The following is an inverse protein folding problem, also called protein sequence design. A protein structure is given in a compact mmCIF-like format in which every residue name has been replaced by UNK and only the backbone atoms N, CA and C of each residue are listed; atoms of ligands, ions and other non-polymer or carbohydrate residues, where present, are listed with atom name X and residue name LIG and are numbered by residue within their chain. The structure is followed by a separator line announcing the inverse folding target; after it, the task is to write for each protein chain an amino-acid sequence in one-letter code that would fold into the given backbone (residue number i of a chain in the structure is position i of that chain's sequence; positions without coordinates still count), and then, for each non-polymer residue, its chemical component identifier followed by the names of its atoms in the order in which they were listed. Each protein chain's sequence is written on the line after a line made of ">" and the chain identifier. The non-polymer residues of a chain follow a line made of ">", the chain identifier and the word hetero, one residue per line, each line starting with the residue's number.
data_IF_202876735431
#
_entry.id   IF_202876735431
#
_cell.length_a   1.000
_cell.length_b   1.000
_cell.length_c   1.000
_cell.angle_alpha   90.00
_cell.angle_beta   90.00
_cell.angle_gamma   90.00
#
_symmetry.space_group_name_H-M   'P 1'
#
loop_
_entity.id
_entity.type
_entity.pdbx_description
1 polymer ?
#
# COMPACT_ATOMS: atom_id res chain seq x y z
N UNK A 1 -24.73 22.97 15.15
CA UNK A 1 -25.11 22.93 16.62
C UNK A 1 -25.60 21.55 16.84
N UNK A 2 -26.13 20.56 15.79
CA UNK A 2 -26.28 19.23 15.95
C UNK A 2 -24.85 18.14 15.86
N UNK A 3 -23.93 19.23 15.29
CA UNK A 3 -22.20 18.29 15.85
C UNK A 3 -21.75 17.87 17.04
N UNK A 4 -22.01 18.76 17.77
CA UNK A 4 -21.30 18.35 19.14
C UNK A 4 -21.69 17.87 20.33
N UNK A 5 -23.08 17.27 20.26
CA UNK A 5 -24.07 16.33 20.80
C UNK A 5 -23.79 15.07 20.65
N UNK A 6 -23.58 14.20 19.52
CA UNK A 6 -22.93 13.73 19.28
C UNK A 6 -21.37 12.92 20.12
N UNK A 7 -20.63 13.32 19.93
CA UNK A 7 -19.15 13.24 20.62
C UNK A 7 -18.94 13.16 22.07
N UNK A 8 -19.75 14.28 22.26
CA UNK A 8 -20.21 13.91 24.09
C UNK A 8 -21.01 12.57 24.50
N UNK A 9 -22.00 12.48 23.79
CA UNK A 9 -22.94 11.07 23.83
C UNK A 9 -21.97 9.66 23.63
N UNK A 10 -21.10 9.74 23.05
CA UNK A 10 -20.33 8.64 22.63
C UNK A 10 -18.90 8.34 23.75
N UNK A 11 -18.62 9.39 24.26
CA UNK A 11 -17.72 9.42 25.30
C UNK A 11 -18.03 9.40 26.18
N UNK A 12 -19.63 9.75 26.63
CA UNK A 12 -20.73 9.00 27.92
C UNK A 12 -20.85 7.62 27.73
N UNK A 13 -20.72 7.07 26.46
CA UNK A 13 -21.34 5.64 26.44
C UNK A 13 -20.10 4.46 26.88
N UNK A 14 -18.77 4.63 26.08
CA UNK A 14 -18.05 4.16 26.33
C UNK A 14 -17.01 4.14 27.67
N UNK A 15 -17.12 4.87 28.84
CA UNK A 15 -16.88 4.68 29.90
C UNK A 15 -17.54 3.75 30.70
N UNK A 16 -18.77 3.80 30.57
CA UNK A 16 -19.50 3.12 31.72
C UNK A 16 -19.55 1.50 31.64
N UNK A 17 -19.31 0.92 33.32
CA UNK A 17 -19.18 -0.23 33.19
C UNK A 17 -20.13 -1.40 32.73
N UNK A 18 -21.29 -0.94 31.95
CA UNK A 18 -22.67 -1.47 31.64
C UNK A 18 -22.53 -1.65 30.00
N UNK A 19 -21.75 -0.73 29.32
CA UNK A 19 -21.76 -0.59 27.62
C UNK A 19 -21.06 -1.90 27.58
N UNK A 20 -20.45 -3.22 28.03
CA UNK A 20 -19.63 -3.91 27.42
C UNK A 20 -21.01 -4.85 27.19
N UNK A 21 -22.25 -4.27 27.48
CA UNK A 21 -23.36 -5.77 26.86
C UNK A 21 -24.04 -5.44 25.66
N UNK A 22 -24.44 -4.14 25.62
CA UNK A 22 -25.18 -3.05 24.76
C UNK A 22 -24.93 -2.97 23.43
N UNK A 23 -23.51 -3.20 22.74
CA UNK A 23 -22.38 -2.65 21.81
C UNK A 23 -22.86 -3.37 20.79
N UNK A 24 -23.12 -4.56 20.19
CA UNK A 24 -23.08 -5.40 19.05
C UNK A 24 -24.37 -5.08 18.51
N UNK A 25 -25.84 -5.37 19.06
CA UNK A 25 -26.88 -5.42 18.20
C UNK A 25 -26.73 -3.35 18.21
N UNK A 26 -26.36 -2.71 18.92
CA UNK A 26 -26.69 -1.27 18.86
C UNK A 26 -25.77 -0.86 17.60
N UNK A 27 -24.47 -1.19 17.70
CA UNK A 27 -23.43 -1.18 16.61
C UNK A 27 -23.83 -1.65 15.12
N UNK A 28 -24.56 -3.00 14.98
CA UNK A 28 -24.84 -3.47 13.92
C UNK A 28 -26.64 -2.33 13.42
N UNK A 29 -26.78 -1.98 14.16
CA UNK A 29 -27.95 -1.35 13.82
C UNK A 29 -27.93 0.04 13.58
N UNK A 30 -26.97 0.79 14.01
CA UNK A 30 -26.26 1.89 13.37
C UNK A 30 -25.59 1.76 12.14
N UNK A 31 -24.73 0.54 12.06
CA UNK A 31 -23.87 0.55 10.71
C UNK A 31 -25.43 0.09 9.75
N UNK A 32 -26.31 -0.82 9.89
CA UNK A 32 -27.31 -1.07 9.02
C UNK A 32 -28.26 0.00 8.60
N UNK A 33 -28.28 1.10 9.46
CA UNK A 33 -29.06 2.31 9.67
C UNK A 33 -28.48 3.48 8.76
N UNK A 34 -27.33 3.52 8.96
CA UNK A 34 -26.45 4.60 8.37
C UNK A 34 -26.15 4.70 6.94
N UNK A 35 -25.65 2.60 6.51
CA UNK A 35 -25.56 2.31 5.23
C UNK A 35 -27.13 2.51 4.71
N UNK A 36 -28.39 2.49 5.30
CA UNK A 36 -29.36 2.66 4.41
C UNK A 36 -29.71 4.05 3.98
N UNK A 37 -29.32 4.73 5.40
CA UNK A 37 -29.62 6.14 5.07
C UNK A 37 -28.95 6.60 4.02
N UNK A 38 -27.47 6.58 4.13
CA UNK A 38 -26.50 6.89 3.07
C UNK A 38 -26.78 6.98 1.76
N UNK A 39 -27.68 5.20 1.28
CA UNK A 39 -27.87 4.80 0.22
C UNK A 39 -28.85 5.44 -0.43
N UNK A 40 -30.00 5.97 0.85
CA UNK A 40 -31.24 6.68 0.60
C UNK A 40 -30.69 8.13 -0.42
N UNK A 41 -29.86 8.52 -0.20
CA UNK A 41 -29.28 10.12 -1.13
C UNK A 41 -28.63 10.38 -1.99
N UNK A 42 -28.17 8.79 -2.51
CA UNK A 42 -27.51 8.82 -3.78
C UNK A 42 -28.35 7.45 -4.64
N UNK A 43 -29.12 8.37 -5.57
CA UNK A 43 -30.46 7.60 -6.75
C UNK A 43 -29.70 6.39 -6.96
N UNK A 44 -31.18 5.59 -7.04
CA UNK A 44 -30.55 3.92 -7.23
C UNK A 44 -30.40 4.06 -8.35
N UNK A 45 -29.21 3.37 -8.28
CA UNK A 45 -28.30 2.56 -9.28
C UNK A 45 -28.11 1.16 -8.13
N UNK A 46 -29.09 0.34 -7.74
CA UNK A 46 -28.98 -1.11 -7.26
C UNK A 46 -28.16 -1.62 -7.83
N UNK A 47 -26.79 -1.68 -8.20
CA UNK A 47 -26.29 -2.85 -9.03
C UNK A 47 -25.94 -3.95 -8.07
N UNK A 48 -26.77 -5.10 -8.44
CA UNK A 48 -26.67 -6.26 -7.47
C UNK A 48 -25.21 -6.87 -7.78
N UNK A 49 -24.47 -7.25 -6.43
CA UNK A 49 -23.23 -8.07 -7.40
C UNK A 49 -23.58 -8.86 -8.20
N UNK A 50 -23.24 -8.66 -9.77
CA UNK A 50 -23.59 -10.10 -10.61
C UNK A 50 -23.41 -11.38 -9.92
N UNK A 51 -24.86 -12.21 -9.76
CA UNK A 51 -24.47 -13.05 -9.81
C UNK A 51 -23.50 -14.52 -10.35
N UNK A 52 -22.34 -14.64 -11.28
CA UNK A 52 -21.30 -14.80 -11.42
C UNK A 52 -20.33 -14.45 -11.02
N UNK A 53 -20.36 -13.11 -9.91
CA UNK A 53 -19.13 -12.71 -8.97
C UNK A 53 -19.25 -14.32 -7.76
N UNK A 54 -19.76 -14.45 -7.49
CA UNK A 54 -19.77 -15.46 -6.06
C UNK A 54 -20.17 -17.02 -7.47
N UNK A 55 -19.69 -18.16 -6.10
CA UNK A 55 -19.92 -19.55 -6.55
C UNK A 55 -21.41 -20.07 -7.11
N UNK A 56 -20.97 -20.20 -8.56
CA UNK A 56 -21.92 -21.27 -9.08
C UNK A 56 -22.05 -22.59 -8.52
N UNK A 57 -22.71 -22.86 -7.96
CA UNK A 57 -23.43 -23.98 -7.11
C UNK A 57 -23.74 -25.14 -8.22
N UNK A 58 -22.90 -24.76 -9.49
CA UNK A 58 -23.30 -25.77 -10.55
C UNK A 58 -21.66 -26.12 -11.16
N UNK A 59 -20.28 -25.49 -10.39
CA UNK A 59 -18.93 -25.75 -11.01
C UNK A 59 -18.75 -26.93 -9.96
N UNK A 60 -19.09 -27.21 -9.45
CA UNK A 60 -18.62 -28.52 -8.46
C UNK A 60 -19.04 -29.46 -9.22
N UNK A 61 -19.84 -29.50 -10.95
CA UNK A 61 -20.11 -30.81 -11.31
C UNK A 61 -20.24 -30.51 -12.53
N UNK A 62 -18.42 -31.46 -13.30
CA UNK A 62 -18.52 -31.24 -14.48
C UNK A 62 -18.22 -30.04 -15.24
N UNK A 63 -16.87 -30.03 -16.08
CA UNK A 63 -16.45 -30.41 -17.58
C UNK A 63 -15.50 -30.01 -17.77
N UNK A 64 -15.03 -31.24 -19.08
CA UNK A 64 -13.80 -31.11 -19.72
C UNK A 64 -13.62 -30.26 -20.22
N UNK A 65 -12.58 -29.55 -21.04
CA UNK A 65 -12.64 -28.46 -22.21
C UNK A 65 -12.37 -28.85 -22.92
N UNK A 66 -13.24 -28.31 -24.22
CA UNK A 66 -13.17 -28.82 -25.81
C UNK A 66 -11.96 -28.36 -26.55
N UNK A 67 -11.65 -29.04 -27.45
CA UNK A 67 -10.21 -28.66 -27.86
C UNK A 67 -10.96 -27.11 -29.01
N UNK A 68 -9.14 -26.18 -28.48
CA UNK A 68 -8.95 -25.30 -29.20
C UNK A 68 -8.76 -25.16 -30.52
N UNK A 69 -9.33 -24.48 -31.52
CA UNK A 69 -8.67 -24.25 -32.83
C UNK A 69 -7.36 -23.48 -33.38
N UNK A 70 -6.41 -23.42 -33.53
CA UNK A 70 -5.18 -22.19 -33.88
C UNK A 70 -5.40 -21.79 -35.29
N UNK A 71 -6.05 -20.50 -35.38
CA UNK A 71 -5.38 -19.79 -36.81
C UNK A 71 -5.20 -18.74 -36.71
N UNK A 72 -3.96 -18.65 -37.33
CA UNK A 72 -2.59 -17.22 -37.28
C UNK A 72 -3.00 -16.41 -38.24
N UNK A 73 -2.54 -15.10 -37.55
CA UNK A 73 -2.74 -14.26 -38.38
C UNK A 73 -1.49 -12.84 -38.78
N UNK A 74 -0.61 -13.19 -39.40
CA UNK A 74 0.76 -12.47 -39.27
C UNK A 74 0.51 -10.77 -39.82
N UNK A 75 1.04 -9.39 -38.91
CA UNK A 75 1.15 -8.17 -39.16
C UNK A 75 2.06 -7.65 -39.89
N UNK A 76 1.82 -6.71 -41.38
CA UNK A 76 2.42 -6.21 -42.07
C UNK A 76 3.27 -5.11 -41.46
N UNK A 77 4.12 -4.23 -41.15
CA UNK A 77 4.34 -3.18 -40.42
C UNK A 77 5.26 -2.47 -41.50
N UNK A 78 4.70 -1.66 -41.37
CA UNK A 78 5.44 0.37 -42.24
C UNK A 78 6.41 1.58 -41.02
N UNK A 79 6.98 1.97 -41.69
CA UNK A 79 7.87 3.03 -40.97
C UNK A 79 7.80 4.38 -40.96
N UNK A 80 7.24 5.13 -39.65
CA UNK A 80 7.49 6.63 -40.16
C UNK A 80 8.26 7.41 -39.17
N UNK A 81 8.96 8.51 -39.63
CA UNK A 81 9.78 9.33 -39.09
C UNK A 81 9.30 10.22 -38.37
N UNK A 82 10.27 10.70 -37.43
CA UNK A 82 10.10 11.59 -35.99
C UNK A 82 10.69 13.27 -36.26
N UNK A 83 9.74 13.82 -35.88
CA UNK A 83 10.07 15.41 -36.38
C UNK A 83 9.98 15.98 -34.51
N UNK A 84 11.42 16.58 -34.36
CA UNK A 84 11.55 17.63 -32.97
C UNK A 84 10.77 18.02 -33.17
N UNK A 85 10.39 18.68 -31.39
CA UNK A 85 10.78 20.62 -31.31
C UNK A 85 10.60 20.68 -30.00
N UNK A 86 11.72 21.45 -29.27
CA UNK A 86 12.50 21.82 -28.48
C UNK A 86 11.13 23.07 -28.12
N UNK A 87 11.21 23.54 -26.77
CA UNK A 87 11.82 24.98 -26.40
C UNK A 87 10.76 24.94 -24.72
N UNK A 88 11.84 25.39 -23.80
CA UNK A 88 11.74 26.19 -22.70
C UNK A 88 10.77 27.32 -22.33
N UNK A 89 10.55 26.48 -20.98
CA UNK A 89 10.43 28.45 -20.39
C UNK A 89 10.46 28.03 -18.71
N UNK A 90 11.28 28.61 -17.93
CA UNK A 90 11.11 28.95 -16.77
C UNK A 90 10.40 30.08 -16.02
N UNK A 91 9.64 29.56 -14.75
CA UNK A 91 9.34 30.70 -13.69
C UNK A 91 9.25 30.50 -12.48
N UNK A 92 10.23 31.19 -11.82
CA UNK A 92 10.87 31.93 -10.35
C UNK A 92 9.55 31.78 -9.47
N UNK A 93 9.41 30.97 -8.59
CA UNK A 93 8.33 30.69 -7.50
C UNK A 93 9.20 31.12 -5.92
N UNK A 94 7.90 31.77 -5.22
CA UNK A 94 8.21 32.46 -3.71
C UNK A 94 7.66 31.35 -2.89
N UNK A 95 8.61 30.91 -2.12
CA UNK A 95 8.14 30.30 -0.70
C UNK A 95 7.57 30.81 0.33
N UNK A 96 6.85 30.01 0.40
CA UNK A 96 5.61 30.30 1.47
C UNK A 96 5.56 29.19 2.46
N UNK A 97 5.82 28.87 3.96
CA UNK A 97 6.02 28.11 4.73
C UNK A 97 4.58 27.97 5.65
N UNK A 98 4.32 26.93 5.16
CA UNK A 98 3.10 26.33 5.71
C UNK A 98 3.55 25.12 7.35
N UNK A 99 2.74 25.44 8.45
CA UNK A 99 2.70 24.99 8.99
C UNK A 99 1.88 23.43 9.37
N UNK A 100 1.92 22.90 9.47
CA UNK A 100 1.28 21.14 9.54
C UNK A 100 0.40 21.39 10.47
N UNK A 101 -0.75 21.25 10.51
CA UNK A 101 -1.58 21.10 11.33
C UNK A 101 -2.04 19.46 11.73
N UNK A 102 -1.82 19.16 13.20
CA UNK A 102 -2.30 17.66 13.45
C UNK A 102 -3.87 17.59 13.78
N UNK A 103 -4.03 16.37 13.07
CA UNK A 103 -5.26 15.63 13.26
C UNK A 103 -5.28 14.74 14.30
N UNK A 104 -6.30 15.22 15.44
CA UNK A 104 -6.85 14.95 17.03
C UNK A 104 -7.67 13.15 16.09
N UNK A 105 -6.86 12.08 15.85
CA UNK A 105 -7.30 11.16 15.65
C UNK A 105 -8.04 9.92 17.05
N UNK A 106 -9.60 10.21 17.00
CA UNK A 106 -9.98 9.36 17.64
C UNK A 106 -9.35 7.66 17.81
N UNK A 107 -9.69 7.09 19.39
CA UNK A 107 -9.29 5.63 19.10
C UNK A 107 -10.32 4.58 18.78
N UNK A 108 -9.71 3.82 17.46
CA UNK A 108 -10.92 3.38 17.08
C UNK A 108 -10.65 1.78 17.70
N UNK A 109 -12.07 0.98 17.44
CA UNK A 109 -12.03 0.03 18.72
C UNK A 109 -11.18 -1.02 17.57
N UNK A 110 -10.74 -1.79 19.12
CA UNK A 110 -8.98 -2.47 18.76
C UNK A 110 -9.90 -3.91 17.82
N UNK A 111 -8.91 -4.30 17.39
CA UNK A 111 -9.42 -5.79 16.53
C UNK A 111 -8.75 -6.45 17.22
N UNK A 112 -9.19 -7.70 17.54
CA UNK A 112 -8.61 -8.88 18.03
C UNK A 112 -7.06 -9.63 17.59
N UNK A 113 -6.14 -9.61 18.18
CA UNK A 113 -5.00 -10.09 17.32
C UNK A 113 -4.87 -11.96 17.30
N UNK A 114 -4.35 -12.62 16.76
CA UNK A 114 -3.55 -13.62 16.38
C UNK A 114 -2.22 -13.00 15.12
N UNK A 115 -1.32 -12.91 15.72
CA UNK A 115 -0.16 -12.70 14.47
C UNK A 115 -0.05 -13.75 13.19
N UNK A 116 -0.60 -14.46 13.07
CA UNK A 116 -0.70 -15.36 11.96
C UNK A 116 -1.28 -14.87 10.79
N UNK A 117 -2.63 -14.17 11.20
CA UNK A 117 -3.57 -13.46 10.36
C UNK A 117 -3.06 -12.29 9.34
N UNK A 118 -2.08 -12.42 9.96
CA UNK A 118 -1.48 -11.03 9.00
C UNK A 118 -0.17 -11.34 8.32
N UNK A 119 -0.06 -12.72 8.56
CA UNK A 119 1.40 -13.21 7.53
C UNK A 119 1.22 -12.66 5.87
N UNK A 120 -0.07 -12.97 5.17
CA UNK A 120 -0.12 -12.77 4.52
C UNK A 120 -0.52 -11.26 3.67
N UNK A 121 -0.37 -10.29 4.80
CA UNK A 121 -0.83 -9.24 4.24
C UNK A 121 0.83 -8.48 4.39
N UNK A 122 2.13 -9.20 5.33
CA UNK A 122 3.27 -8.38 5.23
C UNK A 122 4.09 -8.90 4.16
N UNK A 123 3.64 -10.39 3.72
CA UNK A 123 4.22 -10.47 2.24
C UNK A 123 3.98 -9.73 1.12
N UNK A 124 2.45 -9.37 1.15
CA UNK A 124 2.08 -8.60 -0.32
C UNK A 124 2.98 -6.92 -0.06
N UNK A 125 2.57 -6.51 1.33
CA UNK A 125 3.13 -5.53 1.86
C UNK A 125 4.72 -5.22 1.39
N UNK A 126 5.29 -6.19 1.41
CA UNK A 126 7.14 -5.81 0.89
C UNK A 126 7.11 -6.00 -0.42
N UNK A 127 6.44 -7.20 -0.96
CA UNK A 127 6.29 -7.05 -2.47
C UNK A 127 5.61 -5.89 -3.13
N UNK A 128 4.64 -5.16 -2.71
CA UNK A 128 4.25 -4.12 -2.97
C UNK A 128 5.28 -2.89 -2.64
N UNK A 129 5.42 -2.63 -1.79
CA UNK A 129 6.75 -1.70 -1.39
C UNK A 129 7.64 -1.81 -2.07
N UNK A 130 8.66 -3.05 -2.20
CA UNK A 130 9.44 -3.16 -3.62
C UNK A 130 9.64 -2.74 -4.70
N UNK A 131 8.47 -2.51 -5.11
CA UNK A 131 8.14 -1.74 -6.47
C UNK A 131 8.70 -0.05 -6.46
N UNK A 132 8.49 0.11 -5.11
CA UNK A 132 9.46 1.39 -5.31
C UNK A 132 10.64 1.83 -4.67
N UNK A 133 10.91 0.92 -3.76
CA UNK A 133 12.38 1.04 -3.67
C UNK A 133 12.99 -0.53 -2.70
N UNK A 134 14.07 -0.75 -3.01
CA UNK A 134 14.65 -2.25 -2.11
C UNK A 134 15.11 -1.62 -0.94
N UNK A 135 15.21 -2.30 -0.31
CA UNK A 135 16.15 -2.55 1.26
C UNK A 135 16.93 -3.72 0.86
N UNK A 136 18.15 -3.63 0.68
CA UNK A 136 18.70 -5.22 0.91
C UNK A 136 19.77 -4.90 2.43
N UNK A 137 18.89 -5.08 3.38
CA UNK A 137 19.60 -5.29 4.74
C UNK A 137 20.63 -6.48 4.50
N UNK A 138 22.13 -6.23 5.03
CA UNK A 138 23.10 -7.25 5.28
C UNK A 138 22.48 -8.28 6.47
N UNK A 139 22.67 -9.16 6.25
CA UNK A 139 22.39 -10.53 7.20
C UNK A 139 23.29 -11.45 8.16
N UNK A 140 23.47 -11.73 8.88
CA UNK A 140 24.38 -12.32 9.87
C UNK A 140 24.62 -13.64 9.54
N UNK A 141 25.92 -13.67 8.82
CA UNK A 141 26.28 -15.34 8.48
C UNK A 141 27.54 -15.37 8.85
N UNK A 142 27.70 -16.14 10.62
CA UNK A 142 28.43 -16.27 11.27
C UNK A 142 29.13 -15.13 12.03
N UNK A 143 30.73 -14.89 11.98
CA UNK A 143 30.97 -13.60 12.29
C UNK A 143 31.05 -12.36 11.71
N UNK A 144 30.55 -12.48 9.97
CA UNK A 144 30.30 -11.62 8.99
C UNK A 144 28.77 -11.24 8.90
N UNK A 145 28.64 -10.06 8.24
CA UNK A 145 27.04 -9.57 7.64
C UNK A 145 27.56 -9.56 6.06
N UNK A 146 26.44 -10.13 5.52
CA UNK A 146 26.59 -10.67 4.34
C UNK A 146 25.00 -9.84 3.75
N UNK A 147 24.73 -9.37 2.42
CA UNK A 147 23.67 -9.20 1.75
C UNK A 147 23.97 -9.10 0.06
N UNK A 148 22.95 -10.05 -0.47
CA UNK A 148 22.69 -10.05 -1.74
C UNK A 148 22.39 -8.35 -2.05
N UNK A 149 23.69 -8.29 -3.18
CA UNK A 149 23.76 -7.05 -3.87
C UNK A 149 22.09 -7.25 -4.86
N UNK A 150 21.54 -5.69 -5.34
CA UNK A 150 20.56 -6.09 -6.21
C UNK A 150 21.45 -6.78 -7.17
N UNK A 151 20.14 -7.13 -8.42
CA UNK A 151 20.90 -8.22 -9.74
C UNK A 151 21.42 -7.08 -10.36
N UNK A 152 20.76 -5.67 -10.46
CA UNK A 152 21.50 -4.53 -11.07
C UNK A 152 22.55 -3.34 -9.85
N UNK A 153 23.72 -3.67 -9.68
CA UNK A 153 24.57 -2.63 -8.58
C UNK A 153 25.16 -1.84 -9.20
N UNK A 154 24.81 -1.51 -10.63
CA UNK A 154 25.60 -0.11 -11.62
C UNK A 154 24.04 0.94 -11.24
N UNK A 155 24.74 2.23 -11.62
CA UNK A 155 23.57 3.36 -11.69
C UNK A 155 23.60 2.96 -12.83
N UNK A 156 22.56 3.79 -13.79
CA UNK A 156 21.43 3.63 -14.80
C UNK A 156 21.13 5.11 -14.80
N UNK A 157 20.89 5.85 -16.21
CA UNK A 157 21.06 7.09 -16.61
C UNK A 157 18.96 7.65 -16.49
N UNK A 158 18.93 7.62 -15.15
CA UNK A 158 17.31 8.02 -14.33
C UNK A 158 17.02 9.09 -15.00
N UNK A 159 16.05 9.95 -14.92
CA UNK A 159 15.72 11.42 -15.25
C UNK A 159 14.48 11.64 -14.48
N UNK A 160 14.19 10.87 -13.45
CA UNK A 160 13.10 10.77 -12.36
C UNK A 160 13.98 11.67 -10.86
N UNK A 161 14.14 12.53 -10.44
CA UNK A 161 14.75 12.91 -9.57
C UNK A 161 14.50 12.78 -8.08
N UNK A 162 14.95 12.38 -6.71
CA UNK A 162 14.96 12.28 -6.11
C UNK A 162 15.38 12.92 -4.68
N UNK A 163 14.96 13.53 -3.92
CA UNK A 163 15.54 13.85 -2.63
C UNK A 163 15.48 13.26 -1.75
N UNK A 164 16.62 12.64 -1.38
CA UNK A 164 17.22 11.21 -0.47
C UNK A 164 17.46 11.97 0.99
N UNK A 165 16.82 11.39 2.02
CA UNK A 165 16.89 11.64 3.44
C UNK A 165 17.26 10.69 4.07
N UNK A 166 18.45 10.46 4.76
CA UNK A 166 18.44 9.14 5.48
C UNK A 166 19.24 9.93 6.96
N UNK A 167 18.64 9.19 8.27
CA UNK A 167 18.77 9.45 9.27
C UNK A 167 19.35 8.66 9.92
N UNK A 168 20.55 8.86 10.63
CA UNK A 168 21.48 7.82 11.26
C UNK A 168 21.24 7.86 12.88
N UNK A 169 20.43 6.87 13.19
CA UNK A 169 20.17 6.47 14.49
C UNK A 169 20.63 5.84 15.09
N UNK A 170 21.82 5.26 14.47
CA UNK A 170 22.83 4.30 15.35
C UNK A 170 24.28 5.20 15.87
N UNK A 171 24.36 4.57 17.07
CA UNK A 171 25.68 5.16 18.05
C UNK A 171 26.71 5.74 17.33
N UNK A 172 27.27 4.66 16.22
CA UNK A 172 28.64 5.21 15.33
C UNK A 172 27.95 5.46 14.46
N UNK A 173 29.12 6.70 13.39
CA UNK A 173 28.68 7.29 12.12
C UNK A 173 28.63 6.19 11.12
N UNK A 174 27.71 6.41 9.89
CA UNK A 174 27.85 5.53 8.59
C UNK A 174 28.32 6.07 7.70
N UNK A 175 29.30 5.75 6.95
CA UNK A 175 29.77 5.82 5.72
C UNK A 175 28.81 5.46 4.80
N UNK A 176 28.53 6.54 3.68
CA UNK A 176 27.41 6.90 2.67
C UNK A 176 28.69 6.73 0.88
N UNK A 177 28.18 5.92 0.20
CA UNK A 177 28.37 5.40 -1.04
C UNK A 177 27.70 5.59 -1.97
N UNK A 178 27.98 5.78 -3.37
CA UNK A 178 27.28 5.91 -4.69
C UNK A 178 27.79 4.78 -5.35
N UNK A 179 26.74 3.77 -5.83
CA UNK A 179 27.18 2.44 -7.26
C UNK A 179 27.19 3.46 -8.05
N UNK A 180 28.85 3.62 -8.81
CA UNK A 180 28.80 4.43 -9.78
C UNK A 180 28.44 3.31 -10.92
N UNK A 181 28.60 4.19 -12.20
CA UNK A 181 27.71 3.71 -13.66
C UNK A 181 28.23 2.28 -14.21
N UNK A 182 29.75 2.13 -13.64
CA UNK A 182 30.23 0.57 -13.53
C UNK A 182 30.53 0.40 -12.35
N UNK A 183 29.90 0.83 -11.32
CA UNK A 183 29.56 -0.86 -10.34
C UNK A 183 30.46 -0.71 -9.25
N UNK A 184 30.76 0.10 -9.31
CA UNK A 184 32.09 0.96 -8.59
C UNK A 184 31.33 1.63 -7.18
N UNK A 185 31.67 1.29 -6.01
CA UNK A 185 31.42 2.22 -4.46
C UNK A 185 32.05 3.73 -4.50
N UNK A 186 31.32 4.97 -5.02
CA UNK A 186 32.22 5.92 -5.11
C UNK A 186 31.73 6.52 -3.48
N UNK A 187 32.37 6.98 -2.58
CA UNK A 187 32.25 7.34 -1.42
C UNK A 187 31.69 9.38 -1.57
N UNK A 188 31.01 9.27 -0.91
CA UNK A 188 29.93 10.55 -0.83
C UNK A 188 30.16 11.38 0.60
N UNK A 189 30.42 10.79 1.61
CA UNK A 189 30.20 11.58 3.06
C UNK A 189 30.04 10.56 4.46
N UNK A 190 30.03 11.15 5.04
CA UNK A 190 29.55 9.93 6.49
C UNK A 190 28.05 10.83 7.03
N UNK A 191 27.61 10.11 8.02
CA UNK A 191 26.71 10.28 8.80
C UNK A 191 26.90 10.18 10.20
N UNK A 192 27.09 11.10 11.21
CA UNK A 192 27.20 11.51 12.74
C UNK A 192 26.20 10.54 13.40
N UNK A 193 25.90 10.13 14.26
CA UNK A 193 24.86 9.84 14.87
C UNK A 193 23.82 11.11 15.48
N UNK A 194 22.61 11.06 15.14
CA UNK A 194 21.82 11.41 15.09
C UNK A 194 21.37 12.76 13.80
N UNK A 195 22.14 12.41 13.21
CA UNK A 195 22.86 13.28 11.70
C UNK A 195 21.51 12.85 11.01
N UNK A 196 21.13 14.06 9.89
CA UNK A 196 20.62 13.54 8.85
C UNK A 196 21.19 13.90 7.36
N UNK A 197 21.84 13.03 6.22
CA UNK A 197 22.13 13.32 5.11
C UNK A 197 20.87 13.15 4.50
N UNK A 198 21.53 14.49 3.05
CA UNK A 198 20.73 15.16 1.96
C UNK A 198 21.36 15.08 0.83
N UNK A 199 20.98 14.43 -0.26
CA UNK A 199 21.55 14.57 -1.36
C UNK A 199 20.41 14.27 -2.37
N UNK A 200 20.11 15.30 -3.79
CA UNK A 200 19.18 15.30 -4.58
C UNK A 200 20.10 13.94 -5.50
N UNK A 201 19.24 12.69 -5.80
CA UNK A 201 19.79 11.58 -6.82
C UNK A 201 18.95 11.71 -7.97
N UNK A 202 18.93 10.17 -8.41
CA UNK A 202 17.89 9.58 -9.79
C UNK A 202 17.09 7.84 -8.88
N UNK A 203 16.27 7.78 -9.53
CA UNK A 203 15.92 6.71 -9.57
C UNK A 203 16.70 5.77 -10.27
N UNK A 204 16.94 4.54 -9.77
CA UNK A 204 17.89 3.06 -10.15
C UNK A 204 19.18 3.68 -10.27
N UNK A 205 19.39 4.62 -9.12
CA UNK A 205 21.00 4.77 -8.54
C UNK A 205 21.11 4.31 -7.43
N UNK A 206 21.93 3.09 -6.78
CA UNK A 206 22.25 2.35 -5.70
C UNK A 206 23.01 3.11 -5.31
N UNK A 207 22.40 2.86 -3.52
CA UNK A 207 23.44 3.86 -2.24
C UNK A 207 24.04 2.56 -1.61
N UNK A 208 24.70 2.42 -0.36
CA UNK A 208 25.66 1.49 0.15
C UNK A 208 25.38 2.29 1.42
N UNK A 209 25.34 1.55 2.23
CA UNK A 209 25.54 2.10 3.63
C UNK A 209 26.51 1.56 4.68
N UNK A 210 27.37 1.71 5.06
CA UNK A 210 28.40 0.69 5.55
C UNK A 210 29.12 1.43 7.24
N UNK A 211 29.29 0.63 7.99
CA UNK A 211 29.95 0.91 9.59
C UNK A 211 31.40 2.04 8.90
N UNK A 212 32.43 2.58 10.42
CA UNK A 212 33.33 2.75 9.63
C UNK A 212 34.88 2.07 9.51
N UNK A 213 34.44 0.67 10.13
CA UNK A 213 35.41 -0.21 10.05
C UNK A 213 35.08 -1.24 8.30
N UNK A 214 33.98 -0.66 7.53
CA UNK A 214 34.14 -1.27 6.47
C UNK A 214 32.44 -2.35 6.03
N UNK A 215 32.20 -2.39 7.06
CA UNK A 215 31.22 -3.40 7.48
C UNK A 215 29.71 -2.96 6.69
N UNK A 216 29.26 -4.03 5.50
CA UNK A 216 27.79 -3.57 4.91
C UNK A 216 26.87 -3.94 6.06
N UNK A 217 26.14 -2.54 5.97
CA UNK A 217 25.13 -2.77 6.38
C UNK A 217 23.62 -2.52 6.04
N UNK A 218 23.17 -1.57 4.39
CA UNK A 218 22.53 -1.23 3.89
C UNK A 218 22.33 -1.47 1.66
N UNK A 219 22.11 -2.16 1.29
CA UNK A 219 22.33 -1.76 0.38
C UNK A 219 20.14 -0.93 -0.12
N UNK A 220 20.59 0.26 -1.13
CA UNK A 220 19.12 0.81 -1.30
C UNK A 220 19.49 1.02 -2.71
N UNK A 221 17.97 1.10 -3.01
CA UNK A 221 17.72 1.29 -4.42
C UNK A 221 16.42 1.75 -4.57
N UNK A 222 16.28 3.34 -5.07
CA UNK A 222 14.97 3.81 -5.48
C UNK A 222 14.59 3.17 -6.92
N UNK A 223 13.62 2.77 -7.12
CA UNK A 223 13.02 2.81 -8.39
C UNK A 223 11.77 3.80 -8.72
N UNK A 224 10.91 4.06 -7.55
CA UNK A 224 9.46 5.03 -8.31
C UNK A 224 9.58 5.77 -7.39
N UNK A 225 9.33 7.61 -8.03
CA UNK A 225 8.51 8.07 -6.44
C UNK A 225 7.07 7.39 -5.91
N UNK A 226 7.30 7.60 -5.05
CA UNK A 226 6.04 7.85 -4.09
C UNK A 226 4.88 8.36 -4.64
N UNK A 227 3.64 8.04 -4.73
CA UNK A 227 2.66 8.88 -5.21
C UNK A 227 2.18 9.92 -3.97
N UNK A 228 1.80 11.38 -4.07
CA UNK A 228 1.93 11.85 -2.58
C UNK A 228 0.59 11.85 -2.30
N UNK A 229 -0.02 12.02 -1.16
CA UNK A 229 -1.23 12.49 -1.08
C UNK A 229 -0.98 13.24 0.59
N UNK A 230 -2.49 14.29 1.01
CA UNK A 230 -2.05 15.26 1.68
C UNK A 230 -1.65 14.74 3.32
N UNK A 231 -2.14 13.64 3.44
CA UNK A 231 -1.69 12.97 4.22
C UNK A 231 -0.11 12.77 4.87
N UNK A 232 0.25 12.62 4.06
CA UNK A 232 2.06 12.06 4.24
C UNK A 232 2.63 12.25 3.00
N UNK A 233 3.21 13.87 2.98
CA UNK A 233 3.50 14.08 1.14
C UNK A 233 4.89 13.13 1.09
N UNK A 234 5.09 13.67 -0.05
CA UNK A 234 6.34 12.43 -0.81
C UNK A 234 6.38 12.96 -2.20
N UNK A 235 6.35 14.23 -2.64
CA UNK A 235 6.80 15.16 -3.39
C UNK A 235 6.81 16.63 -2.93
N UNK A 236 8.15 17.37 -3.49
CA UNK A 236 8.14 18.53 -2.83
C UNK A 236 7.16 19.34 -3.71
N UNK A 237 6.63 20.45 -2.89
CA UNK A 237 5.44 21.10 -3.71
C UNK A 237 6.25 22.01 -5.06
N UNK A 238 7.42 22.10 -4.61
CA UNK A 238 7.44 23.51 -5.41
C UNK A 238 9.10 23.04 -6.74
N UNK A 239 9.61 21.64 -6.19
CA UNK A 239 10.35 21.16 -7.36
C UNK A 239 9.61 20.10 -8.08
N UNK A 240 8.74 19.98 -7.74
CA UNK A 240 8.60 18.64 -8.18
C UNK A 240 9.10 16.98 -8.31
N UNK A 241 10.15 17.37 -7.24
CA UNK A 241 11.18 16.13 -6.66
C UNK A 241 10.50 14.99 -5.82
N UNK A 242 10.69 13.72 -6.20
CA UNK A 242 9.81 12.95 -5.08
C UNK A 242 11.21 12.92 -3.83
N UNK A 243 10.46 12.68 -2.58
CA UNK A 243 10.83 12.64 -1.29
C UNK A 243 11.21 11.51 -0.91
N UNK A 244 12.34 10.68 -0.78
CA UNK A 244 12.57 9.30 -0.03
C UNK A 244 12.89 9.55 0.94
N UNK A 245 12.51 9.37 2.10
CA UNK A 245 12.74 9.77 3.77
C UNK A 245 12.28 8.19 4.46
N UNK A 246 13.99 7.90 5.13
CA UNK A 246 13.99 6.35 6.21
C UNK A 246 15.19 7.28 7.25
N UNK A 247 14.92 6.04 8.18
CA UNK A 247 16.39 5.92 9.22
C UNK A 247 16.64 4.89 9.64
N UNK A 248 18.15 4.87 9.46
CA UNK A 248 18.81 3.57 9.73
C UNK A 248 19.30 3.66 11.58
N UNK A 249 18.67 2.47 12.16
CA UNK A 249 18.94 2.49 13.57
C UNK A 249 19.69 0.98 13.91
N UNK A 250 19.55 0.70 14.98
CA UNK A 250 20.19 -0.41 15.51
C UNK A 250 19.54 -1.88 15.41
N UNK A 251 19.86 -2.73 14.78
CA UNK A 251 18.77 -4.28 14.15
C UNK A 251 18.42 -4.11 15.33
N UNK A 252 16.60 -4.80 15.60
CA UNK A 252 15.78 -5.13 16.51
C UNK A 252 16.38 -6.65 16.84
N UNK A 253 16.49 -7.38 15.31
CA UNK A 253 16.76 -8.65 15.80
C UNK A 253 18.28 -9.05 15.75
N UNK A 254 18.97 -9.77 16.02
CA UNK A 254 20.31 -9.96 15.66
C UNK A 254 20.72 -10.87 14.52
N UNK A 255 19.85 -11.24 14.09
CA UNK A 255 19.86 -11.74 12.65
C UNK A 255 20.56 -10.93 11.22
N UNK A 256 19.78 -8.87 11.76
CA UNK A 256 20.23 -8.07 10.53
C UNK A 256 21.06 -7.56 11.43
N UNK A 257 21.81 -6.58 10.21
CA UNK A 257 23.13 -5.29 10.36
C UNK A 257 22.00 -4.25 11.02
N UNK A 258 21.32 -4.28 10.62
CA UNK A 258 20.57 -2.24 11.10
C UNK A 258 18.83 -3.00 10.66
N UNK A 259 18.42 -1.79 11.46
CA UNK A 259 16.69 -1.99 11.19
C UNK A 259 16.30 -0.40 10.53
N UNK A 260 15.35 -0.48 9.55
CA UNK A 260 14.65 0.64 8.51
C UNK A 260 13.22 1.41 9.31
N UNK A 261 13.64 2.73 9.61
CA UNK A 261 12.27 3.46 9.78
C UNK A 261 12.01 3.96 8.89
N UNK A 262 11.01 3.79 8.15
CA UNK A 262 10.45 4.06 7.22
C UNK A 262 9.12 4.69 7.31
N UNK A 263 8.59 6.23 7.88
CA UNK A 263 7.10 6.61 7.72
C UNK A 263 6.30 6.06 6.79
N UNK A 264 7.09 6.23 5.80
CA UNK A 264 5.76 6.33 4.30
C UNK A 264 5.59 4.65 3.57
N UNK A 265 6.93 3.37 3.81
CA UNK A 265 6.96 2.34 3.22
C UNK A 265 7.59 1.77 4.62
N UNK A 266 6.92 0.91 5.68
CA UNK A 266 7.37 0.77 6.96
C UNK A 266 7.83 -0.71 6.27
N UNK A 267 9.25 -0.99 6.77
CA UNK A 267 9.98 -2.09 6.57
C UNK A 267 10.61 -3.10 7.59
N UNK A 268 10.71 -3.95 7.77
CA UNK A 268 9.94 -4.95 7.18
C UNK A 268 8.13 -4.61 7.95
N UNK A 269 7.68 -5.17 7.06
CA UNK A 269 6.03 -4.98 7.48
C UNK A 269 5.55 -5.63 8.79
N UNK A 270 5.89 -6.49 9.19
CA UNK A 270 6.29 -7.42 10.12
C UNK A 270 6.21 -6.93 11.76
N UNK A 271 7.15 -5.98 11.99
CA UNK A 271 8.08 -4.81 12.82
C UNK A 271 7.08 -3.86 12.69
N UNK A 272 6.17 -3.28 12.00
CA UNK A 272 6.04 -2.05 11.79
C UNK A 272 4.14 -1.90 12.20
N UNK A 273 3.60 -3.24 11.43
CA UNK A 273 1.98 -3.12 10.90
C UNK A 273 1.72 -4.26 11.79
N UNK A 274 2.07 -4.65 13.43
CA UNK A 274 1.38 -5.98 14.05
C UNK A 274 0.20 -5.94 14.37
N UNK A 275 -0.41 -4.74 13.93
CA UNK A 275 -1.84 -4.68 14.20
C UNK A 275 -2.72 -4.64 13.07
N UNK A 276 -4.08 -5.53 13.33
CA UNK A 276 -4.91 -4.88 11.62
C UNK A 276 -5.57 -3.82 11.51
N UNK A 277 -5.91 -3.31 12.63
CA UNK A 277 -5.83 -1.58 12.65
C UNK A 277 -4.93 -0.89 11.84
N UNK A 278 -3.35 -0.93 12.24
CA UNK A 278 -2.49 -0.67 11.55
C UNK A 278 -2.38 -0.69 9.50
N UNK A 279 -2.13 -2.20 9.96
CA UNK A 279 -2.01 -2.50 8.28
C UNK A 279 -3.20 -2.18 7.25
N UNK A 280 -4.78 -2.06 7.80
CA UNK A 280 -5.52 -1.39 7.34
C UNK A 280 -5.60 -0.06 7.09
N UNK A 281 -5.17 0.80 7.89
CA UNK A 281 -4.65 2.27 8.37
C UNK A 281 -3.70 2.25 6.78
N UNK A 282 -2.38 1.47 6.75
CA UNK A 282 -1.98 1.81 5.65
C UNK A 282 -2.00 1.48 4.06
N UNK A 283 -2.84 0.38 4.72
CA UNK A 283 -3.78 0.36 2.84
C UNK A 283 -4.09 1.02 2.39
N UNK A 284 -5.19 1.63 3.19
CA UNK A 284 -6.32 2.52 2.93
C UNK A 284 -5.57 3.86 2.33
N UNK A 285 -4.45 4.37 3.23
CA UNK A 285 -3.52 5.47 2.54
C UNK A 285 -3.12 4.96 1.44
N UNK A 286 -2.35 3.71 1.29
CA UNK A 286 -1.97 3.11 -0.11
C UNK A 286 -2.84 3.38 -1.30
N UNK A 287 -4.27 2.63 -1.21
CA UNK A 287 -5.03 2.98 -2.13
C UNK A 287 -5.55 4.13 -2.57
N UNK A 288 -5.28 5.23 -1.16
CA UNK A 288 -5.49 6.53 -2.06
C UNK A 288 -4.70 7.59 -2.79
N UNK A 289 -3.31 6.54 -2.61
CA UNK A 289 -1.97 7.22 -3.59
C UNK A 289 -2.54 6.57 -4.82
N UNK A 290 -2.47 5.51 -5.03
CA UNK A 290 -2.30 4.76 -5.77
C UNK A 290 -3.88 4.79 -6.82
N UNK A 291 -4.88 5.83 -6.31
CA UNK A 291 -5.97 5.92 -6.92
C UNK A 291 -6.89 5.48 -7.36
N UNK A 292 -7.01 4.39 -6.35
CA UNK A 292 -8.34 3.08 -6.14
C UNK A 292 -9.48 4.04 -6.35
N UNK A 293 -9.93 3.29 -7.36
CA UNK A 293 -11.46 3.93 -7.42
C UNK A 293 -13.29 2.90 -7.37
N UNK A 294 -12.53 1.57 -7.04
CA UNK A 294 -13.72 0.44 -6.72
C UNK A 294 -14.29 0.33 -5.69
N UNK A 295 -14.13 1.31 -4.45
CA UNK A 295 -14.58 1.33 -2.93
C UNK A 295 -16.09 0.65 -2.67
N UNK A 296 -17.08 0.98 -3.55
CA UNK A 296 -17.96 0.21 -3.59
C UNK A 296 -18.43 -1.28 -3.84
N UNK A 297 -17.14 -1.39 -4.41
CA UNK A 297 -17.26 -3.48 -4.68
C UNK A 297 -16.76 -3.76 -3.59
N UNK A 298 -16.21 -3.21 -3.19
CA UNK A 298 -14.95 -3.77 -2.13
C UNK A 298 -15.99 -3.99 -0.24
N UNK A 299 -16.60 -2.33 -0.13
CA UNK A 299 -18.04 -2.83 0.73
C UNK A 299 -19.09 -3.26 0.55
N UNK A 300 -19.32 -3.40 -0.53
CA UNK A 300 -20.67 -5.14 -1.14
C UNK A 300 -20.28 -5.71 -0.98
N UNK A 301 -18.69 -6.65 -0.90
CA UNK A 301 -17.76 -7.76 -0.46
C UNK A 301 -18.09 -7.89 1.04
N UNK A 302 -18.01 -6.56 1.48
CA UNK A 302 -18.01 -7.30 3.21
C UNK A 302 -19.17 -7.29 3.69
N UNK A 303 -20.08 -6.04 3.15
CA UNK A 303 -21.49 -5.68 4.01
C UNK A 303 -22.26 -7.24 3.59
N UNK A 304 -22.43 -8.27 2.02
CA UNK A 304 -22.62 -9.17 1.95
C UNK A 304 -22.26 -10.54 2.61
N UNK A 305 -21.32 -10.47 3.16
CA UNK A 305 -20.48 -11.31 4.47
C UNK A 305 -21.34 -11.37 5.46
N UNK A 306 -21.43 -9.87 5.99
CA UNK A 306 -21.97 -9.52 7.30
C UNK A 306 -23.87 -9.52 7.54
N UNK A 307 -24.55 -9.95 6.41
CA UNK A 307 -25.79 -9.91 6.02
C UNK A 307 -26.48 -11.50 5.98
N UNK A 308 -24.67 -12.18 5.34
CA UNK A 308 -25.33 -14.07 4.97
C UNK A 308 -24.02 -14.61 5.56
N UNK A 309 -23.64 -14.45 7.10
CA UNK A 309 -22.46 -15.09 7.50
C UNK A 309 -22.61 -16.23 7.76
N UNK A 310 -23.90 -17.21 7.40
CA UNK A 310 -23.78 -18.68 7.61
C UNK A 310 -23.69 -19.36 6.28
N UNK A 311 -23.84 -18.30 5.12
CA UNK A 311 -23.54 -18.66 3.58
C UNK A 311 -22.14 -18.60 2.97
N UNK A 312 -21.25 -19.97 3.03
CA UNK A 312 -19.87 -19.50 2.27
C UNK A 312 -19.77 -19.36 1.03
N UNK A 313 -21.08 -19.12 0.27
CA UNK A 313 -20.87 -18.67 -1.01
C UNK A 313 -20.21 -17.24 -0.86
N UNK A 314 -20.68 -16.65 -0.02
CA UNK A 314 -20.58 -14.90 0.25
C UNK A 314 -19.40 -15.21 0.62
N UNK A 315 -18.77 -15.78 1.14
CA UNK A 315 -16.86 -15.45 1.84
C UNK A 315 -16.08 -16.26 0.97
N UNK A 316 -16.39 -16.70 -0.15
CA UNK A 316 -15.19 -17.16 -1.19
C UNK A 316 -15.66 -16.43 -2.71
N UNK A 317 -14.45 -16.00 -2.86
CA UNK A 317 -14.46 -14.79 -3.92
C UNK A 317 -13.33 -15.54 -4.95
N UNK A 318 -14.05 -15.77 -6.21
CA UNK A 318 -12.77 -16.07 -7.58
C UNK A 318 -11.42 -15.19 -7.83
N UNK A 319 -10.73 -15.95 -7.44
CA UNK A 319 -9.55 -14.89 -8.33
C UNK A 319 -9.49 -14.82 -9.64
N UNK A 320 -9.90 -15.94 -10.53
CA UNK A 320 -10.06 -15.75 -12.14
C UNK A 320 -11.38 -14.54 -12.28
N UNK A 321 -12.20 -14.82 -11.19
CA UNK A 321 -13.72 -13.51 -11.77
C UNK A 321 -13.33 -12.38 -12.31
N UNK A 322 -13.24 -11.85 -12.88
CA UNK A 322 -13.27 -10.42 -14.28
C UNK A 322 -13.32 -9.55 -12.88
N UNK A 323 -14.35 -9.32 -12.03
CA UNK A 323 -14.79 -8.19 -11.49
C UNK A 323 -14.13 -8.40 -10.12
N UNK A 324 -14.04 -9.15 -9.68
CA UNK A 324 -13.33 -9.15 -8.73
C UNK A 324 -11.50 -9.37 -8.92
N UNK A 325 -11.27 -10.26 -9.56
CA UNK A 325 -9.97 -10.06 -9.96
C UNK A 325 -9.19 -8.26 -10.14
N UNK A 326 -9.59 -8.35 -11.58
CA UNK A 326 -9.20 -6.91 -11.97
C UNK A 326 -9.36 -5.58 -11.38
N UNK A 327 -10.41 -5.80 -10.44
CA UNK A 327 -11.21 -4.75 -9.72
C UNK A 327 -10.77 -4.30 -8.29
N UNK A 328 -10.60 -5.54 -8.00
CA UNK A 328 -9.97 -5.63 -6.34
C UNK A 328 -8.76 -6.15 -6.19
N UNK A 329 -8.59 -7.44 -6.86
CA UNK A 329 -7.68 -8.43 -6.12
C UNK A 329 -6.32 -8.53 -7.04
N UNK A 330 -6.35 -7.47 -7.86
CA UNK A 330 -4.91 -7.54 -8.74
C UNK A 330 -4.77 -5.84 -8.49
N UNK A 331 -5.34 -5.33 -7.40
CA UNK A 331 -4.98 -3.87 -7.20
C UNK A 331 -4.70 -3.58 -5.48
N UNK A 332 -4.29 -2.56 -5.33
CA UNK A 332 -3.91 -2.40 -4.38
C UNK A 332 -5.12 -2.75 -2.82
N UNK A 333 -6.17 -2.72 -3.46
CA UNK A 333 -7.13 -3.21 -2.65
C UNK A 333 -7.10 -4.34 -1.78
N UNK A 334 -6.47 -5.31 -2.19
CA UNK A 334 -5.84 -6.56 -2.06
C UNK A 334 -5.30 -6.67 -0.55
N UNK A 335 -5.04 -5.77 -0.63
CA UNK A 335 -3.97 -5.03 0.81
C UNK A 335 -5.43 -4.80 1.69
N UNK A 336 -6.09 -4.15 1.48
CA UNK A 336 -7.40 -3.68 2.66
C UNK A 336 -8.05 -4.96 2.83
N UNK A 337 -7.90 -6.03 1.52
CA UNK A 337 -8.79 -7.49 2.09
C UNK A 337 -7.66 -8.58 2.83
N UNK A 338 -6.64 -8.44 3.00
CA UNK A 338 -5.42 -8.92 3.08
C UNK A 338 -5.39 -8.44 5.18
N UNK A 339 -5.60 -7.01 5.09
CA UNK A 339 -5.37 -6.54 6.87
C UNK A 339 -7.00 -6.57 7.03
N UNK A 340 -7.74 -7.04 6.44
CA UNK A 340 -9.36 -7.42 7.41
C UNK A 340 -9.32 -8.78 7.55
N UNK A 341 -8.45 -9.41 7.27
CA UNK A 341 -8.40 -10.93 7.79
C UNK A 341 -8.72 -11.90 6.69
N UNK A 342 -8.67 -11.82 5.02
CA UNK A 342 -8.46 -11.94 3.79
C UNK A 342 -7.65 -13.00 3.42
N UNK A 343 -7.93 -13.95 3.35
CA UNK A 343 -6.56 -15.18 3.05
C UNK A 343 -6.93 -16.07 1.55
N UNK A 344 -5.74 -16.45 0.96
CA UNK A 344 -5.85 -16.95 -0.42
C UNK A 344 -5.98 -18.44 -0.08
N UNK A 345 -6.54 -18.88 -0.98
CA UNK A 345 -6.81 -20.15 -0.90
C UNK A 345 -7.13 -21.38 -2.28
N UNK A 346 -6.74 -21.51 -2.48
CA UNK A 346 -6.43 -22.81 -4.17
C UNK A 346 -7.60 -21.75 -5.06
N UNK A 347 -6.86 -20.53 -5.31
CA UNK A 347 -7.51 -19.76 -6.34
C UNK A 347 -8.61 -18.94 -6.15
N UNK A 348 -9.10 -18.93 -4.83
CA UNK A 348 -10.28 -18.45 -3.83
C UNK A 348 -9.56 -17.08 -3.18
N UNK A 349 -10.19 -15.69 -2.44
CA UNK A 349 -9.95 -14.80 -1.53
C UNK A 349 -10.86 -15.51 -0.75
N UNK A 350 -10.77 -16.02 0.62
CA UNK A 350 -11.91 -16.35 1.83
C UNK A 350 -11.64 -15.87 3.13
N UNK A 351 -12.45 -14.83 3.45
CA UNK A 351 -13.24 -14.88 4.82
C UNK A 351 -13.52 -15.54 6.40
N UNK A 352 -12.56 -16.15 6.77
CA UNK A 352 -12.84 -16.91 7.82
C UNK A 352 -12.63 -18.63 7.43
N UNK A 353 -12.57 -19.77 8.01
CA UNK A 353 -12.42 -21.13 7.97
C UNK A 353 -14.17 -21.55 7.02
N UNK A 354 -13.41 -22.42 5.96
CA UNK A 354 -14.30 -23.04 4.72
C UNK A 354 -15.74 -23.74 4.75
N UNK A 355 -15.71 -24.10 6.70
CA UNK A 355 -16.92 -24.43 6.89
C UNK A 355 -17.51 -24.79 7.58
N UNK A 356 -17.15 -23.45 8.55
CA UNK A 356 -18.20 -23.06 9.88
C UNK A 356 -18.91 -22.29 9.03
N UNK A 357 -20.09 -21.59 9.81
CA UNK A 357 -20.35 -20.43 10.14
C UNK A 357 -19.45 -19.27 10.48
N UNK A 358 -19.54 -18.23 10.14
CA UNK A 358 -18.98 -17.11 10.66
C UNK A 358 -19.59 -16.98 12.65
N UNK A 359 -18.46 -17.08 13.17
CA UNK A 359 -18.53 -16.72 14.89
C UNK A 359 -18.76 -14.89 14.68
N UNK A 360 -19.76 -15.29 16.26
CA UNK A 360 -20.18 -13.60 16.30
C UNK A 360 -18.70 -12.32 16.18
N UNK A 361 -17.61 -12.82 16.61
CA UNK A 361 -16.51 -11.85 16.66
C UNK A 361 -16.16 -11.70 15.48
N UNK A 362 -15.68 -12.70 14.56
CA UNK A 362 -15.72 -12.32 13.14
C UNK A 362 -16.55 -11.57 12.35
N UNK A 363 -17.89 -11.93 12.52
CA UNK A 363 -18.83 -10.89 11.99
C UNK A 363 -18.74 -9.36 12.63
N UNK A 364 -18.08 -9.20 13.77
CA UNK A 364 -17.94 -8.01 14.32
C UNK A 364 -16.79 -7.43 13.76
N UNK A 365 -15.95 -7.82 13.72
CA UNK A 365 -14.40 -7.73 13.13
C UNK A 365 -14.75 -7.20 11.54
N UNK A 366 -15.29 -8.09 11.25
CA UNK A 366 -15.85 -7.78 9.55
C UNK A 366 -16.61 -6.17 9.27
N UNK A 367 -18.21 -5.93 10.52
CA UNK A 367 -18.05 -4.89 10.47
C UNK A 367 -17.60 -3.64 10.91
N UNK A 368 -16.31 -3.82 12.05
CA UNK A 368 -15.79 -2.80 12.15
C UNK A 368 -14.52 -2.17 10.90
N UNK A 369 -14.29 -3.44 9.92
CA UNK A 369 -13.41 -2.87 8.72
C UNK A 369 -14.11 -1.93 8.12
N UNK A 370 -15.43 -3.14 7.38
CA UNK A 370 -15.95 -2.02 6.75
C UNK A 370 -16.62 -0.14 6.83
N UNK A 371 -17.40 -0.51 8.72
CA UNK A 371 -17.11 0.93 9.29
C UNK A 371 -15.99 1.79 9.12
N UNK A 372 -14.79 1.33 8.79
CA UNK A 372 -14.19 1.98 9.05
C UNK A 372 -13.18 2.95 7.76
N UNK A 373 -13.33 1.64 6.54
CA UNK A 373 -13.70 1.99 5.13
C UNK A 373 -14.26 3.23 4.77
N UNK A 374 -15.63 2.52 5.18
CA UNK A 374 -16.72 3.90 5.11
C UNK A 374 -16.74 5.50 5.82
N UNK A 375 -16.07 5.01 6.86
CA UNK A 375 -15.47 6.32 7.87
C UNK A 375 -14.14 7.25 6.91
N UNK A 376 -13.17 6.31 6.24
CA UNK A 376 -11.95 6.75 5.05
C UNK A 376 -12.93 7.61 4.24
N UNK A 377 -13.76 6.69 3.51
CA UNK A 377 -14.17 7.68 2.30
C UNK A 377 -14.96 9.37 2.57
N UNK A 378 -15.65 8.64 3.57
CA UNK A 378 -16.81 9.95 4.18
C UNK A 378 -15.60 11.24 4.40
N UNK A 379 -14.30 10.99 4.45
CA UNK A 379 -12.78 12.34 4.64
C UNK A 379 -12.33 12.15 3.24
N UNK A 380 -12.27 11.50 2.63
CA UNK A 380 -11.73 11.11 1.19
C UNK A 380 -11.85 12.47 0.47
N UNK A 381 -11.10 13.44 0.61
CA UNK A 381 -10.82 14.37 -0.47
C UNK A 381 -10.29 13.71 -1.95
N UNK A 382 -10.37 14.05 -3.00
CA UNK A 382 -9.72 13.27 -3.93
C UNK A 382 -8.40 13.76 -4.68
N UNK A 383 -7.77 14.51 -3.73
CA UNK A 383 -6.70 14.98 -3.64
C UNK A 383 -5.48 13.83 -4.11
N UNK A 384 -5.23 13.18 -4.83
CA UNK A 384 -4.08 12.50 -5.59
C UNK A 384 -3.12 13.94 -6.05
N UNK A 385 -2.60 14.74 -5.76
CA UNK A 385 -1.77 15.60 -6.35
C UNK A 385 -0.77 15.07 -7.41
N UNK A 386 -0.33 15.47 -8.43
CA UNK A 386 0.66 15.71 -9.56
C UNK A 386 1.81 14.70 -8.92
N UNK A 387 2.01 13.96 -9.94
CA UNK A 387 3.34 13.29 -9.94
C UNK A 387 4.44 13.90 -10.75
N UNK A 388 5.74 13.74 -10.50
CA UNK A 388 6.66 14.21 -11.33
C UNK A 388 6.72 13.71 -12.71
N UNK A 389 6.92 14.36 -13.97
CA UNK A 389 7.05 13.95 -15.17
C UNK A 389 7.72 12.29 -15.41
N UNK A 390 7.22 11.24 -15.57
CA UNK A 390 8.07 9.92 -15.19
C UNK A 390 8.36 9.09 -14.19
N UNK A 391 7.61 9.74 -13.13
CA UNK A 391 7.51 9.16 -11.75
C UNK A 391 7.18 7.37 -11.74
N UNK A 392 6.32 7.14 -12.89
CA UNK A 392 5.55 5.87 -12.39
C UNK A 392 6.80 4.51 -12.89
N UNK A 393 7.92 5.45 -13.23
CA UNK A 393 9.02 3.98 -13.95
C UNK A 393 9.19 3.70 -14.80
N UNK A 394 7.88 3.88 -15.45
CA UNK A 394 7.49 3.00 -16.62
C UNK A 394 8.22 3.78 -17.91
N UNK A 395 8.51 4.97 -17.83
CA UNK A 395 8.76 5.61 -19.12
C UNK A 395 10.22 5.65 -19.85
N UNK A 396 10.84 4.61 -19.34
CA UNK A 396 12.17 4.35 -20.19
C UNK A 396 12.13 2.68 -20.35
N UNK A 397 11.38 1.70 -20.06
CA UNK A 397 11.76 0.56 -20.87
C UNK A 397 10.49 0.84 -22.77
N UNK A 398 11.13 0.89 -23.69
CA UNK A 398 10.45 1.06 -24.71
C UNK A 398 8.72 0.34 -24.79
N UNK A 399 8.36 0.04 -23.78
CA UNK A 399 6.89 0.09 -23.93
C UNK A 399 6.31 1.23 -23.31
N UNK A 400 6.29 2.23 -24.47
CA UNK A 400 4.97 3.01 -24.42
C UNK A 400 3.74 2.63 -24.51
N UNK A 401 2.97 3.23 -23.66
CA UNK A 401 1.64 2.95 -24.26
C UNK A 401 1.06 3.04 -25.56
N UNK A 402 1.50 2.13 -26.34
CA UNK A 402 1.27 1.68 -27.81
C UNK A 402 -0.49 1.92 -28.24
N UNK A 403 -1.60 2.12 -27.11
CA UNK A 403 -2.65 2.13 -27.33
C UNK A 403 -3.53 3.41 -26.84
N UNK A 404 -2.93 4.46 -26.64
CA UNK A 404 -3.88 6.30 -26.17
C UNK A 404 -3.34 6.93 -27.77
N UNK A 405 -3.32 6.48 -28.93
CA UNK A 405 -3.55 7.70 -30.09
C UNK A 405 -4.89 8.18 -29.84
N UNK A 406 -5.19 9.28 -29.63
CA UNK A 406 -6.44 9.92 -29.45
C UNK A 406 -6.71 10.50 -31.08
#
# INVERSE_FOLDING_TARGET
>A
MWRNNLQESFSLITNHPWAQHLTVSLLIVICLHYYHSSSSAQTRRQTDIPNDLLLREEDEIRKKPPPIHDNEVAPTAAPRKPKNSTLSRATKTTTTTQESSSITTAIPPAFRTLSDRLSAYWHWHDTETSLFRVYEIAQRNGDTFVAIPPFTPSSRRGNVRIHLRVTNMCATPLKVYWMDYQGREIWKGDILPCETWHQTTWIDHPWVFRQPEGELLLYYVPYRVIPTCDMVPTVDPDDIVGIHRFSISHPLEDLYACSIQDPVLPFPAHQHLTTPAAALQWALIHCTRMGFRNWELLMQCGTKIIQQPDKPKYRSFRQGNPQFGARLWNTTARGVLLAGGFYENAGYVQFGASHHPLGRNEVQELSLWVWTIQKWLDHFNDCVLAQPTGADGFGRAGYGRAGQMT
#
